data_IF_786456129998
#
_entry.id   IF_786456129998
#
_cell.length_a   1.000
_cell.length_b   1.000
_cell.length_c   1.000
_cell.angle_alpha   90.00
_cell.angle_beta   90.00
_cell.angle_gamma   90.00
#
_symmetry.space_group_name_H-M   'P 1'
#
loop_
_entity.id
_entity.type
_entity.pdbx_description
1 polymer ?
#
# COMPACT_ATOMS: atom_id res chain seq x y z
N UNK A 1 -0.16 14.70 -10.38
CA UNK A 1 0.02 13.83 -9.47
C UNK A 1 -0.48 14.24 -8.38
N UNK A 2 -1.08 13.00 -8.04
CA UNK A 2 -1.99 12.78 -6.77
C UNK A 2 -3.35 12.50 -6.73
N UNK A 3 -3.87 11.99 -7.90
CA UNK A 3 -5.00 11.68 -8.10
C UNK A 3 -5.47 10.35 -6.99
N UNK A 4 -5.04 9.21 -7.33
CA UNK A 4 -5.45 7.83 -6.23
C UNK A 4 -4.97 8.48 -5.21
N UNK A 5 -3.88 9.10 -4.53
CA UNK A 5 -4.08 9.59 -3.27
C UNK A 5 -5.38 10.06 -3.03
N UNK A 6 -5.71 11.35 -3.79
CA UNK A 6 -6.94 12.06 -3.14
C UNK A 6 -8.64 11.11 -2.68
N UNK A 7 -8.41 10.60 -3.94
CA UNK A 7 -9.47 9.31 -3.99
C UNK A 7 -9.20 8.29 -2.73
N UNK A 8 -8.03 7.54 -2.27
CA UNK A 8 -8.08 6.61 -1.65
C UNK A 8 -8.03 7.76 -0.03
N UNK A 9 -7.72 8.73 0.34
CA UNK A 9 -8.39 9.63 1.31
C UNK A 9 -9.68 9.92 0.74
N UNK A 10 -10.60 9.77 0.33
CA UNK A 10 -11.91 10.15 -0.02
C UNK A 10 -12.87 8.88 0.54
N UNK A 11 -12.05 7.94 0.47
CA UNK A 11 -12.88 6.70 0.53
C UNK A 11 -13.21 6.49 1.58
N UNK A 12 -14.79 6.42 1.74
CA UNK A 12 -15.18 5.78 3.04
C UNK A 12 -14.71 4.23 3.60
N UNK A 13 -14.18 3.89 3.24
CA UNK A 13 -13.79 2.79 3.34
C UNK A 13 -12.04 2.18 3.52
N UNK A 14 -11.51 3.93 3.52
CA UNK A 14 -10.31 3.07 4.02
C UNK A 14 -10.01 4.53 4.69
N UNK A 15 -8.96 4.11 6.02
CA UNK A 15 -8.58 5.19 7.06
C UNK A 15 -7.39 5.19 6.89
N UNK A 16 -6.78 6.97 6.65
CA UNK A 16 -5.67 7.02 6.57
C UNK A 16 -4.27 6.75 7.87
N UNK A 17 -3.36 6.42 7.99
CA UNK A 17 -2.61 5.85 8.66
C UNK A 17 -1.62 7.08 8.92
N UNK A 18 -1.75 7.49 10.36
CA UNK A 18 -0.36 8.64 11.08
C UNK A 18 -0.10 8.69 12.08
N UNK A 19 1.10 8.30 12.42
CA UNK A 19 2.54 8.19 11.57
C UNK A 19 2.13 6.66 10.83
N UNK A 20 3.16 6.33 9.63
CA UNK A 20 3.25 4.83 9.16
C UNK A 20 3.61 3.79 10.13
N UNK A 21 2.64 2.93 10.15
CA UNK A 21 3.55 1.73 11.02
C UNK A 21 3.59 0.70 10.28
N UNK A 22 3.11 0.61 9.06
CA UNK A 22 3.31 -1.11 7.91
C UNK A 22 2.85 -2.33 8.97
N UNK A 23 1.46 -2.14 9.39
CA UNK A 23 1.00 -2.78 9.78
C UNK A 23 0.47 -4.35 8.86
N UNK A 24 0.95 -5.42 9.14
CA UNK A 24 -0.13 -6.39 8.50
C UNK A 24 -1.37 -6.62 8.01
N UNK A 25 -2.48 -6.34 6.98
CA UNK A 25 -2.86 -6.18 6.33
C UNK A 25 -3.63 -4.90 6.14
N UNK A 26 -2.96 -3.77 6.38
CA UNK A 26 -2.84 -2.26 5.60
C UNK A 26 -2.29 -2.42 4.13
N UNK A 27 -2.62 -1.24 3.34
CA UNK A 27 -2.60 -1.02 2.13
C UNK A 27 -1.63 0.11 2.13
N UNK A 28 -0.94 0.28 1.06
CA UNK A 28 0.38 1.33 1.10
C UNK A 28 0.21 1.77 -0.34
N UNK A 29 0.31 2.80 -0.42
CA UNK A 29 0.37 3.61 -1.17
C UNK A 29 2.24 4.09 -1.83
N UNK A 30 2.78 3.52 -3.14
CA UNK A 30 4.04 3.57 -3.30
C UNK A 30 4.31 4.78 -4.31
N UNK A 31 5.42 5.31 -4.34
CA UNK A 31 5.32 6.29 -5.33
C UNK A 31 7.28 5.77 -6.20
N UNK A 32 7.19 5.84 -7.45
CA UNK A 32 7.73 5.32 -8.47
C UNK A 32 8.29 6.47 -9.30
N UNK A 33 9.55 6.82 -9.52
CA UNK A 33 10.18 8.06 -9.90
C UNK A 33 9.86 8.24 -11.30
N UNK A 34 9.40 7.20 -12.33
CA UNK A 34 8.62 7.37 -12.85
C UNK A 34 7.45 6.44 -13.73
N UNK A 35 6.92 6.17 -12.55
CA UNK A 35 5.59 4.88 -12.61
C UNK A 35 4.49 5.50 -12.26
N UNK A 36 3.52 4.74 -12.47
CA UNK A 36 1.76 4.73 -11.90
C UNK A 36 1.84 4.96 -10.11
N UNK A 37 1.23 5.66 -9.55
CA UNK A 37 1.31 5.51 -7.87
C UNK A 37 0.98 3.86 -7.81
N UNK A 38 1.63 3.17 -7.21
CA UNK A 38 1.28 1.54 -6.76
C UNK A 38 0.88 1.40 -5.92
N UNK A 39 -0.17 -0.18 -5.60
CA UNK A 39 -0.58 -0.11 -4.22
C UNK A 39 -0.29 -1.69 -3.95
N UNK A 40 0.30 -1.82 -2.80
CA UNK A 40 0.31 -2.40 -2.12
C UNK A 40 0.12 -3.08 -0.92
N UNK A 41 -0.55 -4.83 -0.20
CA UNK A 41 -0.53 -4.89 0.71
C UNK A 41 0.32 -5.53 1.37
N UNK A 42 0.55 -5.05 2.95
CA UNK A 42 1.52 -5.61 3.59
C UNK A 42 0.89 -6.94 4.32
N UNK A 43 1.73 -7.98 4.20
CA UNK A 43 1.55 -9.20 4.87
C UNK A 43 2.03 -9.48 5.86
N UNK A 44 3.43 -9.44 6.07
CA UNK A 44 4.22 -9.40 7.26
C UNK A 44 4.66 -8.12 7.77
N UNK A 45 4.87 -8.17 9.16
CA UNK A 45 5.57 -6.80 9.64
C UNK A 45 6.82 -7.17 10.33
N UNK A 46 7.06 -7.97 11.10
CA UNK A 46 8.20 -8.61 11.97
C UNK A 46 8.01 -10.13 11.62
N UNK A 47 9.59 -10.26 11.17
CA UNK A 47 10.81 -9.75 11.81
C UNK A 47 11.37 -8.74 10.61
N UNK A 48 10.53 -8.95 9.53
CA UNK A 48 11.02 -8.39 8.40
C UNK A 48 9.80 -7.71 7.63
N UNK A 49 9.38 -7.05 6.94
CA UNK A 49 8.18 -5.92 6.28
C UNK A 49 8.07 -6.54 5.22
N UNK A 50 7.24 -7.29 4.24
CA UNK A 50 6.52 -8.17 3.01
C UNK A 50 5.46 -7.18 2.57
N UNK A 51 5.27 -7.17 1.50
CA UNK A 51 4.12 -6.99 0.63
C UNK A 51 4.05 -7.75 -0.53
N UNK A 52 2.68 -7.82 -0.85
CA UNK A 52 1.69 -8.92 -1.63
C UNK A 52 1.57 -7.14 -3.08
N UNK A 53 1.85 -7.62 -3.81
CA UNK A 53 1.59 -7.06 -5.10
C UNK A 53 1.06 -6.88 -5.96
N UNK A 54 1.00 -6.65 -7.20
CA UNK A 54 0.88 -6.72 -8.79
C UNK A 54 2.00 -6.18 -8.97
N UNK A 55 3.29 -6.92 -9.53
CA UNK A 55 4.77 -6.69 -10.11
C UNK A 55 4.20 -6.48 -11.68
N UNK A 56 4.44 -5.24 -12.32
CA UNK A 56 4.62 -5.11 -14.15
C UNK A 56 5.69 -5.71 -14.42
N UNK A 57 6.98 -5.70 -13.62
CA UNK A 57 8.27 -6.21 -13.87
C UNK A 57 8.34 -7.74 -14.50
N UNK A 58 7.77 -8.61 -13.38
CA UNK A 58 7.61 -9.94 -13.90
C UNK A 58 5.99 -10.55 -14.40
N UNK A 59 5.13 -9.16 -14.43
CA UNK A 59 4.27 -9.78 -15.16
C UNK A 59 2.92 -10.74 -13.73
N UNK A 60 3.09 -10.55 -12.52
CA UNK A 60 2.38 -11.33 -11.78
C UNK A 60 2.00 -10.74 -10.48
N UNK A 61 1.11 -11.35 -9.78
CA UNK A 61 1.13 -11.43 -8.02
C UNK A 61 2.34 -12.03 -7.59
N UNK A 62 3.53 -11.33 -6.61
CA UNK A 62 4.27 -11.55 -5.81
C UNK A 62 4.31 -10.86 -4.51
N UNK A 63 4.75 -11.96 -3.19
CA UNK A 63 5.43 -11.27 -2.23
C UNK A 63 6.61 -11.23 -1.75
N UNK A 64 6.93 -9.59 -1.45
CA UNK A 64 8.35 -9.68 -1.51
C UNK A 64 8.78 -8.73 -0.33
N UNK A 65 10.12 -8.02 0.22
CA UNK A 65 10.24 -7.51 1.21
C UNK A 65 10.36 -6.35 0.42
N UNK A 66 9.84 -5.36 1.65
CA UNK A 66 10.16 -3.57 0.88
C UNK A 66 11.47 -3.18 0.30
N UNK A 67 11.78 -2.65 -0.26
CA UNK A 67 13.22 -2.41 -0.94
C UNK A 67 13.31 -1.26 -0.39
N UNK A 68 14.71 -0.87 0.19
CA UNK A 68 15.34 0.88 0.74
C UNK A 68 14.49 1.91 -0.04
N UNK A 69 14.63 1.65 -1.45
CA UNK A 69 14.48 2.81 -2.18
C UNK A 69 12.85 3.28 -2.68
N UNK A 70 12.09 2.73 -2.22
CA UNK A 70 10.46 2.30 -2.32
C UNK A 70 10.06 3.22 -1.55
N UNK A 71 9.45 4.72 -1.98
CA UNK A 71 8.96 6.05 -1.68
C UNK A 71 7.54 5.45 -1.28
N UNK A 72 7.33 4.72 0.18
CA UNK A 72 5.78 5.00 0.63
C UNK A 72 5.20 5.97 0.86
N UNK A 73 4.26 6.69 0.09
CA UNK A 73 3.75 7.69 0.26
C UNK A 73 2.68 8.25 0.96
N UNK A 74 2.13 6.98 1.20
CA UNK A 74 0.93 6.82 2.14
C UNK A 74 0.38 5.53 2.98
N UNK A 75 -0.25 4.94 3.98
CA UNK A 75 -0.35 3.88 3.94
C UNK A 75 -1.97 4.31 5.10
N UNK A 76 -2.86 3.06 4.43
CA UNK A 76 -4.65 2.81 5.04
C UNK A 76 -4.67 1.62 5.68
N UNK A 77 -5.58 1.90 6.38
CA UNK A 77 -6.06 0.67 7.15
C UNK A 77 -7.80 0.46 6.43
N UNK A 78 -8.10 -0.79 6.06
CA UNK A 78 -9.11 -1.03 5.68
C UNK A 78 -10.49 -0.77 6.52
N UNK A 79 -11.24 -0.30 6.91
CA UNK A 79 -12.43 0.23 7.60
C UNK A 79 -13.20 -1.18 7.70
N UNK A 80 -13.27 -2.33 7.14
CA UNK A 80 -14.00 -3.38 6.73
C UNK A 80 -15.12 -2.81 5.28
N UNK A 81 -15.33 -4.33 4.62
CA UNK A 81 -16.53 -4.41 3.71
C UNK A 81 -18.05 -4.21 5.21
N UNK A 82 -18.23 -3.15 4.95
CA UNK A 82 -19.27 -2.91 5.99
C UNK A 82 -20.47 -3.73 5.71
N UNK A 83 -20.97 -4.83 5.75
CA UNK A 83 -22.12 -5.44 5.48
C UNK A 83 -23.44 -4.12 5.60
N UNK A 84 -23.81 -3.87 4.32
CA UNK A 84 -24.54 -2.35 4.00
C UNK A 84 -25.67 -3.16 2.79
#
# INVERSE_FOLDING_TARGET
PGDMLRRLCASKHLDLVRPKKLRAGNMLLIKFDNDPQHVALVTTSHPYTSVVHACSRVGRVLEQNIPPEWLISAEFRFLGLSDA
#
